data_IF_176022692526
#
_entry.id   IF_176022692526
#
_cell.length_a   1.000
_cell.length_b   1.000
_cell.length_c   1.000
_cell.angle_alpha   90.00
_cell.angle_beta   90.00
_cell.angle_gamma   90.00
#
_symmetry.space_group_name_H-M   'P 1'
#
loop_
_entity.id
_entity.type
_entity.pdbx_description
1 polymer ?
#
# COMPACT_ATOMS: atom_id res chain seq x y z
N UNK A 1 5.68 -11.60 16.21
CA UNK A 1 4.20 -12.28 15.03
C UNK A 1 4.05 -11.10 13.65
N UNK A 2 4.64 -10.94 12.83
CA UNK A 2 3.86 -10.20 12.25
C UNK A 2 2.18 -10.09 11.82
N UNK A 3 1.08 -10.33 12.61
CA UNK A 3 0.01 -10.46 12.03
C UNK A 3 -0.97 -9.56 10.91
N UNK A 4 -1.75 -10.38 10.40
CA UNK A 4 -2.61 -9.84 9.17
C UNK A 4 -3.60 -8.38 10.00
N UNK A 5 -3.50 -8.63 10.90
CA UNK A 5 -3.64 -6.85 11.86
C UNK A 5 -2.35 -6.03 11.49
N UNK A 6 -1.32 -6.51 11.75
CA UNK A 6 0.03 -5.36 11.75
C UNK A 6 -0.06 -5.31 10.46
N UNK A 7 0.20 -5.79 9.64
CA UNK A 7 0.15 -5.65 7.75
C UNK A 7 -1.25 -4.56 7.32
N UNK A 8 -1.82 -5.07 7.82
CA UNK A 8 -3.43 -4.21 7.77
C UNK A 8 -2.71 -2.98 8.43
N UNK A 9 -3.13 -2.94 9.36
CA UNK A 9 -2.14 -1.54 9.72
C UNK A 9 -1.59 -0.33 9.90
N UNK A 10 0.34 -1.20 8.93
CA UNK A 10 0.90 -0.41 8.08
C UNK A 10 0.56 -0.42 6.79
N UNK A 11 -0.49 -1.34 6.03
CA UNK A 11 -0.55 -0.77 4.96
C UNK A 11 -2.09 0.29 4.80
N UNK A 12 -3.14 0.72 5.86
CA UNK A 12 -3.28 1.46 6.43
C UNK A 12 -3.45 2.72 6.10
N UNK A 13 -1.64 3.01 7.18
CA UNK A 13 -0.94 3.70 7.69
C UNK A 13 -0.25 4.75 6.41
N UNK A 14 0.44 3.57 5.53
CA UNK A 14 0.98 4.16 4.06
C UNK A 14 -0.38 4.61 3.39
N UNK A 15 -1.16 4.20 3.11
CA UNK A 15 -2.47 4.90 1.90
C UNK A 15 -2.65 5.95 2.57
N UNK A 16 -3.01 5.81 3.96
CA UNK A 16 -3.00 7.64 4.49
C UNK A 16 -2.08 8.72 4.32
N UNK A 17 -0.55 8.16 4.71
CA UNK A 17 0.25 8.79 4.28
C UNK A 17 0.35 9.55 3.07
N UNK A 18 -0.20 8.12 1.96
CA UNK A 18 -0.63 8.81 0.75
C UNK A 18 -1.19 9.32 0.51
N UNK A 19 -2.19 9.27 0.97
CA UNK A 19 -3.86 10.02 0.64
C UNK A 19 -3.41 11.99 1.27
N UNK A 20 -2.51 12.01 2.50
CA UNK A 20 -2.10 13.49 2.65
C UNK A 20 -0.76 13.85 2.13
N UNK A 21 0.26 13.31 1.73
CA UNK A 21 1.10 13.27 1.20
C UNK A 21 1.15 13.84 -0.01
N UNK A 22 0.94 12.44 -0.78
CA UNK A 22 1.13 12.51 -2.28
C UNK A 22 -0.51 12.03 -2.95
N UNK A 23 -1.73 13.03 -3.14
CA UNK A 23 -2.52 12.88 -3.54
C UNK A 23 -2.46 12.24 -5.02
N UNK A 24 -1.76 12.38 -5.81
CA UNK A 24 -1.57 11.77 -6.91
C UNK A 24 -1.56 10.55 -7.13
N UNK A 25 -0.84 9.90 -5.54
CA UNK A 25 -0.49 8.57 -6.02
C UNK A 25 -1.72 7.83 -4.85
N UNK A 26 -2.85 8.72 -4.41
CA UNK A 26 -4.01 8.36 -3.93
C UNK A 26 -5.35 8.07 -4.52
N UNK A 27 -5.04 8.59 -6.22
CA UNK A 27 -5.63 7.54 -7.22
C UNK A 27 -5.36 6.38 -7.99
N UNK A 28 -4.70 6.13 -7.63
CA UNK A 28 -4.13 4.26 -7.84
C UNK A 28 -4.59 3.64 -6.50
N UNK A 29 -4.60 4.22 -5.38
CA UNK A 29 -5.34 3.40 -3.95
C UNK A 29 -6.58 3.49 -4.47
N UNK A 30 -7.17 4.07 -4.91
CA UNK A 30 -9.12 4.28 -5.20
C UNK A 30 -9.21 3.56 -6.15
N UNK A 31 -8.14 3.02 -7.26
CA UNK A 31 -8.37 2.06 -8.50
C UNK A 31 -7.96 0.40 -7.90
N UNK A 32 -7.16 0.45 -6.75
CA UNK A 32 -7.21 -1.04 -6.10
C UNK A 32 -7.51 -0.94 -4.89
N UNK A 33 -9.08 -1.39 -4.85
CA UNK A 33 -9.68 -1.43 -2.99
C UNK A 33 -8.80 -2.15 -2.49
N UNK A 34 -8.77 -1.92 -0.92
CA UNK A 34 -8.11 -3.25 -0.56
C UNK A 34 -8.86 -4.67 -0.87
N UNK A 35 -8.37 -5.31 -1.12
CA UNK A 35 -9.11 -6.96 -1.17
C UNK A 35 -9.30 -6.95 0.53
N UNK A 36 -10.51 -6.82 0.96
CA UNK A 36 -10.93 -7.19 1.98
C UNK A 36 -10.78 -8.64 2.43
N UNK A 37 -10.09 -9.02 3.11
CA UNK A 37 -9.04 -10.25 3.46
C UNK A 37 -10.59 -11.62 3.13
N UNK A 38 -10.43 -12.23 2.45
CA UNK A 38 -11.51 -13.13 2.77
C UNK A 38 -11.50 -13.99 4.12
N UNK A 39 -12.10 -13.97 4.73
CA UNK A 39 -12.46 -14.69 6.00
C UNK A 39 -12.14 -15.77 5.88
N UNK A 40 -12.54 -16.65 5.47
CA UNK A 40 -12.34 -17.87 5.16
C UNK A 40 -10.77 -18.06 4.89
N UNK A 41 -10.00 -17.80 4.39
CA UNK A 41 -8.36 -18.13 4.39
C UNK A 41 -7.42 -16.93 4.81
N UNK A 42 -7.00 -16.86 5.97
CA UNK A 42 -6.38 -16.09 6.84
C UNK A 42 -4.94 -16.61 6.36
N UNK A 43 -4.40 -17.48 5.91
CA UNK A 43 -2.82 -17.35 5.15
C UNK A 43 -2.83 -16.61 3.82
N UNK A 44 -3.83 -16.50 2.69
CA UNK A 44 -4.15 -16.01 1.47
C UNK A 44 -4.32 -14.37 1.66
N UNK A 45 -4.98 -13.90 3.10
CA UNK A 45 -5.41 -12.53 3.22
C UNK A 45 -3.90 -12.37 3.62
N UNK A 46 -3.05 -12.59 4.53
CA UNK A 46 -1.73 -12.46 4.72
C UNK A 46 -1.01 -12.25 3.55
N UNK A 47 -0.88 -13.42 2.59
CA UNK A 47 -0.39 -12.89 1.94
C UNK A 47 -0.40 -11.81 0.74
N UNK A 48 -1.90 -11.78 0.69
CA UNK A 48 -2.75 -10.45 -0.83
C UNK A 48 -2.05 -9.34 0.01
N UNK A 49 -2.28 -9.22 1.57
CA UNK A 49 -1.85 -7.76 2.13
C UNK A 49 -0.38 -7.52 2.33
N UNK A 50 0.17 -8.70 2.27
CA UNK A 50 1.48 -8.05 2.05
C UNK A 50 2.29 -7.88 0.07
N UNK A 51 1.53 -8.64 -0.48
CA UNK A 51 1.61 -7.88 -1.86
C UNK A 51 0.88 -6.74 -2.22
N UNK A 52 0.02 -6.01 -1.56
CA UNK A 52 -0.79 -5.23 -1.67
C UNK A 52 0.53 -3.83 -1.39
N UNK A 53 0.59 -4.10 0.17
CA UNK A 53 1.95 -3.26 0.88
C UNK A 53 3.06 -3.18 0.31
N UNK A 54 3.32 -4.11 -0.72
CA UNK A 54 5.07 -3.99 -1.49
C UNK A 54 4.61 -3.49 -2.64
N UNK A 55 3.66 -3.80 -3.31
CA UNK A 55 3.01 -2.57 -4.67
C UNK A 55 3.07 -0.61 -4.58
N UNK A 56 2.31 -0.94 -2.99
CA UNK A 56 2.17 0.46 -2.85
C UNK A 56 3.20 0.86 -2.62
N UNK A 57 4.59 0.68 -1.56
CA UNK A 57 5.44 0.73 -1.21
C UNK A 57 6.42 1.29 -2.65
N UNK A 58 6.89 0.15 -3.37
CA UNK A 58 7.41 0.18 -4.94
C UNK A 58 7.03 1.23 -5.44
N UNK A 59 5.22 1.62 -5.37
CA UNK A 59 4.89 2.58 -6.04
C UNK A 59 4.84 4.27 -5.99
N UNK A 60 5.10 4.22 -4.53
CA UNK A 60 5.52 5.45 -3.82
C UNK A 60 6.88 5.55 -3.73
N UNK A 61 8.20 4.77 -3.62
CA UNK A 61 9.31 4.47 -3.69
C UNK A 61 10.18 5.04 -5.67
N UNK A 62 9.21 4.70 -6.86
CA UNK A 62 8.80 4.82 -8.27
C UNK A 62 8.49 6.31 -7.77
N UNK A 63 7.49 7.21 -7.52
CA UNK A 63 7.51 8.22 -7.41
C UNK A 63 7.77 9.19 -6.86
N UNK A 64 8.92 8.63 -5.41
CA UNK A 64 9.71 9.91 -4.91
C UNK A 64 11.30 9.46 -6.08
N UNK A 65 11.97 8.39 -6.50
CA UNK A 65 12.80 8.62 -7.65
C UNK A 65 12.42 9.43 -8.55
N UNK A 66 11.40 8.95 -9.35
CA UNK A 66 10.96 10.11 -10.37
C UNK A 66 11.10 11.73 -10.81
N UNK A 67 10.38 12.13 -9.02
CA UNK A 67 10.35 13.46 -8.66
C UNK A 67 11.79 13.77 -8.55
N UNK A 68 12.39 12.87 -7.97
CA UNK A 68 13.87 13.48 -7.55
C UNK A 68 14.52 13.26 -8.90
N UNK A 69 14.65 11.98 -9.56
CA UNK A 69 15.60 12.76 -10.94
C UNK A 69 14.87 13.96 -11.69
N UNK A 70 13.54 14.50 -11.63
CA UNK A 70 13.11 15.64 -12.68
C UNK A 70 13.49 16.95 -11.74
N UNK A 71 13.99 16.92 -10.72
CA UNK A 71 14.55 17.81 -9.86
C UNK A 71 16.27 18.07 -10.21
N UNK A 72 16.80 16.87 -11.00
CA UNK A 72 18.11 17.16 -10.92
C UNK A 72 18.54 17.43 -12.31
#
# INVERSE_FOLDING_TARGET
MDTIEALNAKILKITMTIKNQHPELSKYLEEMPVTVPDEKSPAIALLNLKHYFESLNSLLKKYIIEQNSKRA
#
